data_IF_595498719954
#
_entry.id   IF_595498719954
#
_cell.length_a   1.000
_cell.length_b   1.000
_cell.length_c   1.000
_cell.angle_alpha   90.00
_cell.angle_beta   90.00
_cell.angle_gamma   90.00
#
_symmetry.space_group_name_H-M   'P 1'
#
loop_
_entity.id
_entity.type
_entity.pdbx_description
1 polymer ?
#
# COMPACT_ATOMS: atom_id res chain seq x y z
N UNK A 1 -6.49 -7.73 15.04
CA UNK A 1 -5.75 -7.11 13.83
C UNK A 1 -5.68 -5.34 13.70
N UNK A 2 -4.86 -4.87 14.11
CA UNK A 2 -4.47 -3.26 13.82
C UNK A 2 -4.04 -2.89 12.69
N UNK A 3 -4.96 -2.08 11.57
CA UNK A 3 -4.24 -1.64 10.56
C UNK A 3 -4.12 -0.55 10.54
N UNK A 4 -3.04 0.16 9.73
CA UNK A 4 -2.91 1.25 9.46
C UNK A 4 -2.72 1.72 7.90
N UNK A 5 -3.75 2.29 7.38
CA UNK A 5 -3.89 2.94 6.11
C UNK A 5 -3.27 4.29 5.90
N UNK A 6 -2.79 4.33 4.70
CA UNK A 6 -2.39 5.66 4.38
C UNK A 6 -2.97 6.12 2.67
N UNK A 7 -3.77 6.80 3.13
CA UNK A 7 -4.48 7.35 2.13
C UNK A 7 -3.67 8.52 0.97
N UNK A 8 -3.81 7.86 -0.05
CA UNK A 8 -3.18 9.00 -1.30
C UNK A 8 -3.65 9.67 -1.82
N UNK A 9 -5.07 10.37 -1.46
CA UNK A 9 -6.03 10.99 -1.88
C UNK A 9 -7.08 9.95 -3.17
N UNK A 10 -7.29 9.34 -2.86
CA UNK A 10 -8.21 8.15 -3.78
C UNK A 10 -9.45 7.80 -2.80
N UNK A 11 -10.62 8.00 -3.69
CA UNK A 11 -12.07 7.88 -3.54
C UNK A 11 -11.92 6.18 -3.04
N UNK A 12 -11.57 5.44 -3.74
CA UNK A 12 -11.39 3.88 -3.38
C UNK A 12 -10.92 3.33 -1.97
N UNK A 13 -10.24 4.48 -1.43
CA UNK A 13 -9.70 4.30 0.22
C UNK A 13 -10.49 3.49 1.33
N UNK A 14 -11.63 4.09 1.03
CA UNK A 14 -12.88 3.44 2.09
C UNK A 14 -13.32 2.35 1.52
N UNK A 15 -13.32 2.00 0.20
CA UNK A 15 -13.94 0.54 -0.20
C UNK A 15 -12.83 -0.41 0.09
N UNK A 16 -11.35 -0.53 0.63
CA UNK A 16 -10.00 -0.81 1.14
C UNK A 16 -10.74 -1.43 2.27
N UNK A 17 -10.90 -0.17 2.95
CA UNK A 17 -11.74 -0.65 4.46
C UNK A 17 -12.33 -1.22 4.81
N UNK A 18 -13.93 -1.26 3.99
CA UNK A 18 -15.06 -2.05 3.85
C UNK A 18 -13.92 -3.56 3.89
N UNK A 19 -13.45 -4.00 2.86
CA UNK A 19 -12.83 -5.44 2.05
C UNK A 19 -12.19 -5.91 3.09
N UNK A 20 -11.21 -4.80 4.13
CA UNK A 20 -10.53 -5.28 5.22
C UNK A 20 -11.26 -5.97 6.40
N UNK A 21 -12.40 -5.07 6.48
CA UNK A 21 -13.46 -5.41 7.53
C UNK A 21 -14.08 -6.95 7.24
N UNK A 22 -14.23 -7.11 6.25
CA UNK A 22 -15.12 -8.03 5.55
C UNK A 22 -13.84 -9.35 5.54
N UNK A 23 -13.24 -9.21 5.51
CA UNK A 23 -12.23 -10.15 5.17
C UNK A 23 -11.65 -10.49 6.78
N UNK A 24 -11.59 -9.65 7.93
CA UNK A 24 -11.76 -9.71 9.27
C UNK A 24 -12.89 -10.80 9.49
N UNK A 25 -13.99 -10.75 9.36
CA UNK A 25 -15.11 -11.27 9.42
C UNK A 25 -14.76 -12.88 9.03
N UNK A 26 -15.08 -12.82 7.69
CA UNK A 26 -14.09 -13.99 7.14
C UNK A 26 -12.84 -14.91 8.05
N UNK A 27 -12.69 -14.27 8.28
CA UNK A 27 -10.83 -15.15 8.91
C UNK A 27 -11.54 -14.89 10.42
N UNK A 28 -12.43 -14.66 11.62
CA UNK A 28 -12.60 -14.56 12.61
C UNK A 28 -11.84 -13.70 13.23
N UNK A 29 -11.18 -12.56 12.75
CA UNK A 29 -9.51 -11.69 12.99
C UNK A 29 -10.55 -10.61 12.94
N UNK A 30 -10.72 -10.07 14.19
CA UNK A 30 -11.07 -8.49 14.96
C UNK A 30 -10.42 -7.44 14.10
N UNK A 31 -10.98 -6.65 13.26
CA UNK A 31 -10.26 -5.58 13.11
C UNK A 31 -9.94 -4.26 13.52
N UNK A 32 -9.31 -3.26 13.60
CA UNK A 32 -9.01 -1.72 14.11
C UNK A 32 -8.22 -1.41 12.93
N UNK A 33 -8.71 -0.54 12.50
CA UNK A 33 -8.31 0.05 10.83
C UNK A 33 -8.65 1.69 11.48
N UNK A 34 -7.13 2.23 11.22
CA UNK A 34 -6.94 3.98 11.17
C UNK A 34 -6.66 4.39 9.67
N UNK A 35 -7.51 5.22 9.29
CA UNK A 35 -7.01 5.57 7.81
C UNK A 35 -6.47 7.40 8.02
N UNK A 36 -5.27 7.58 7.31
CA UNK A 36 -4.49 8.85 7.65
C UNK A 36 -3.86 9.27 6.29
N UNK A 37 -4.39 10.42 5.87
CA UNK A 37 -4.23 10.72 4.63
C UNK A 37 -2.43 11.82 3.93
N UNK A 38 -2.07 11.24 3.11
CA UNK A 38 -0.60 11.66 3.36
C UNK A 38 -0.31 12.89 2.76
N UNK A 39 -0.80 13.88 3.50
CA UNK A 39 -0.68 15.54 3.52
C UNK A 39 0.52 15.57 4.33
N UNK A 40 1.12 15.53 5.42
CA UNK A 40 1.77 16.40 6.24
C UNK A 40 3.40 16.25 5.71
N UNK A 41 4.45 17.02 5.88
CA UNK A 41 5.40 16.96 5.55
C UNK A 41 5.80 16.24 6.97
N UNK A 42 5.74 16.11 8.04
CA UNK A 42 5.89 15.32 9.18
C UNK A 42 5.03 14.62 9.92
N UNK A 43 4.75 13.64 8.92
CA UNK A 43 3.83 12.55 8.94
C UNK A 43 4.58 11.03 9.21
N UNK A 44 5.72 11.14 8.43
CA UNK A 44 7.30 10.23 8.23
C UNK A 44 7.67 10.55 10.11
N UNK A 45 7.82 11.46 10.43
CA UNK A 45 8.40 11.73 11.89
C UNK A 45 7.35 11.21 12.90
N UNK A 46 5.87 11.91 12.77
CA UNK A 46 4.91 11.47 13.62
C UNK A 46 4.77 9.84 13.56
N UNK A 47 5.29 9.28 12.87
CA UNK A 47 4.93 7.87 12.66
C UNK A 47 6.02 7.19 13.30
N UNK A 48 7.08 7.27 12.49
CA UNK A 48 8.38 6.63 12.82
C UNK A 48 9.20 6.95 14.31
N UNK A 49 8.77 7.81 14.56
CA UNK A 49 9.25 8.32 16.09
C UNK A 49 9.41 7.17 17.05
N UNK A 50 10.08 7.72 18.64
CA UNK A 50 10.29 6.57 19.21
C UNK A 50 8.13 6.50 19.90
N UNK A 51 8.11 7.28 19.68
CA UNK A 51 6.82 7.69 20.55
C UNK A 51 5.95 7.95 19.72
N UNK A 52 6.16 7.66 18.27
CA UNK A 52 5.33 7.45 17.05
C UNK A 52 4.43 5.93 17.01
N UNK A 53 3.25 6.58 16.54
CA UNK A 53 2.06 5.22 16.75
C UNK A 53 2.29 4.35 15.62
N UNK A 54 3.23 4.04 14.80
CA UNK A 54 3.54 2.66 13.70
C UNK A 54 3.99 1.62 15.16
N UNK A 55 4.32 1.96 16.27
CA UNK A 55 4.69 0.44 16.89
C UNK A 55 2.81 -0.16 17.66
N UNK A 56 1.98 0.56 17.59
CA UNK A 56 0.94 -0.18 17.86
C UNK A 56 0.06 -0.72 16.53
N UNK A 57 0.29 -0.52 15.78
CA UNK A 57 -0.08 -1.19 14.25
C UNK A 57 0.92 -2.64 13.76
N UNK A 58 -0.35 -3.82 13.57
CA UNK A 58 0.20 -5.28 12.81
C UNK A 58 0.96 -5.08 11.14
N UNK A 59 0.12 -4.30 10.85
CA UNK A 59 0.55 -3.66 9.22
C UNK A 59 -0.25 -2.19 8.77
N UNK A 60 0.66 -2.05 7.92
CA UNK A 60 0.41 -1.16 6.70
C UNK A 60 0.29 -1.75 5.23
N UNK A 61 -0.76 -0.35 4.76
CA UNK A 61 -1.75 -0.20 3.90
C UNK A 61 -1.35 1.32 3.18
N UNK A 62 -1.28 0.76 1.62
CA UNK A 62 -0.82 2.17 0.94
C UNK A 62 -1.63 1.76 0.36
N UNK A 63 -2.59 3.26 0.20
CA UNK A 63 -3.69 2.84 -0.73
C UNK A 63 -3.45 3.47 -2.22
N UNK A 64 -4.49 3.16 -2.98
CA UNK A 64 -4.26 3.80 -4.47
C UNK A 64 -4.38 4.99 -4.56
N UNK A 65 -4.13 6.06 -5.71
CA UNK A 65 -3.99 7.60 -5.90
C UNK A 65 -3.59 7.76 -6.90
N UNK A 66 -3.48 9.40 -7.07
CA UNK A 66 -3.57 9.37 -8.51
C UNK A 66 -1.99 9.98 -9.03
N UNK A 67 -1.48 9.90 -9.71
CA UNK A 67 0.07 10.62 -10.43
C UNK A 67 0.87 9.14 -10.47
N UNK A 68 2.11 9.31 -9.97
CA UNK A 68 3.52 8.07 -10.29
C UNK A 68 4.34 8.18 -8.72
N UNK A 69 4.61 7.30 -8.63
CA UNK A 69 5.36 7.35 -7.53
C UNK A 69 6.41 8.09 -6.68
N UNK A 70 7.15 8.99 -7.59
CA UNK A 70 8.02 9.73 -7.22
C UNK A 70 7.16 11.27 -6.57
N UNK A 71 5.73 11.22 -6.94
CA UNK A 71 4.86 12.31 -6.87
C UNK A 71 3.80 12.08 -5.73
N UNK A 72 4.13 10.49 -5.33
CA UNK A 72 3.17 10.21 -4.05
C UNK A 72 3.67 10.58 -2.07
N UNK A 73 4.12 12.36 -2.62
CA UNK A 73 4.26 12.39 -0.98
C UNK A 73 5.09 12.00 -0.67
N UNK A 74 5.19 11.58 0.79
CA UNK A 74 5.77 10.49 1.82
C UNK A 74 5.82 9.16 1.74
N UNK A 75 5.36 8.57 0.72
CA UNK A 75 5.40 7.36 0.85
C UNK A 75 6.71 6.33 -0.03
N UNK A 76 7.48 7.20 -0.81
CA UNK A 76 9.00 6.30 -0.92
C UNK A 76 9.84 6.37 0.41
N UNK A 77 9.62 7.32 0.69
CA UNK A 77 10.99 7.67 2.12
C UNK A 77 9.94 6.48 3.63
N UNK A 78 8.90 6.77 3.23
CA UNK A 78 8.23 5.88 4.88
C UNK A 78 8.38 4.27 4.30
N UNK A 79 8.28 3.77 3.05
CA UNK A 79 8.40 2.64 2.85
C UNK A 79 10.10 2.07 3.30
N UNK A 80 10.81 3.12 2.82
CA UNK A 80 12.24 2.27 3.03
C UNK A 80 12.52 2.06 4.43
N UNK A 81 12.16 3.70 5.65
CA UNK A 81 12.34 3.31 6.58
C UNK A 81 11.56 2.26 7.31
N UNK A 82 10.10 1.83 7.23
CA UNK A 82 9.81 0.52 7.18
C UNK A 82 9.84 -0.97 6.63
N UNK A 83 10.78 -1.28 5.46
CA UNK A 83 11.46 -1.87 5.19
C UNK A 83 11.45 -3.34 6.29
N UNK A 84 11.42 -4.50 6.14
CA UNK A 84 11.82 -5.17 6.90
C UNK A 84 11.34 -4.69 8.79
N UNK A 85 10.67 -3.84 9.26
CA UNK A 85 10.17 -3.99 10.41
C UNK A 85 8.57 -3.81 10.42
N UNK A 86 7.88 -3.60 9.11
CA UNK A 86 6.29 -3.74 9.59
C UNK A 86 5.94 -4.32 8.14
N UNK A 87 4.81 -5.64 8.24
CA UNK A 87 4.60 -5.67 6.66
C UNK A 87 3.52 -4.51 6.04
N UNK A 88 4.01 -4.28 4.81
CA UNK A 88 3.38 -3.66 3.82
C UNK A 88 2.60 -3.67 2.79
N UNK A 89 1.45 -3.57 2.65
CA UNK A 89 0.78 -3.92 1.45
C UNK A 89 0.48 -2.81 0.58
N UNK A 90 0.89 -2.79 -0.75
CA UNK A 90 0.21 -1.50 -1.60
C UNK A 90 -0.86 -2.13 -2.50
N UNK A 91 -1.56 -1.13 -2.76
CA UNK A 91 -2.54 -1.19 -4.12
C UNK A 91 -2.49 -0.10 -4.98
N UNK A 92 -2.45 -0.20 -6.33
CA UNK A 92 -2.15 0.48 -7.23
C UNK A 92 -1.42 1.11 -7.40
N UNK A 93 -0.91 2.73 -6.69
CA UNK A 93 0.03 3.57 -7.16
C UNK A 93 1.46 3.02 -5.66
N UNK A 94 0.09 2.82 -4.40
CA UNK A 94 0.98 1.83 -3.25
C UNK A 94 1.86 0.78 -3.65
N UNK A 95 1.36 -0.25 -4.68
CA UNK A 95 2.05 -1.34 -4.90
C UNK A 95 3.09 -0.66 -6.01
N UNK A 96 3.03 0.25 -7.00
CA UNK A 96 4.15 0.97 -7.46
C UNK A 96 5.45 1.82 -6.81
N UNK A 97 4.32 2.28 -5.89
CA UNK A 97 5.56 3.03 -4.61
C UNK A 97 6.53 2.01 -4.33
N UNK A 98 5.61 0.97 -3.46
CA UNK A 98 6.86 -0.02 -3.43
C UNK A 98 7.93 -0.69 -4.28
N UNK A 99 7.29 -1.17 -5.36
CA UNK A 99 8.17 -1.87 -6.36
C UNK A 99 9.63 -0.42 -6.68
N UNK A 100 8.94 0.94 -7.20
CA UNK A 100 9.90 1.83 -6.83
C UNK A 100 11.06 1.80 -6.37
N UNK A 101 10.48 1.85 -4.47
CA UNK A 101 11.44 1.85 -3.65
C UNK A 101 12.34 1.20 -3.92
N UNK A 102 12.13 -0.59 -4.34
CA UNK A 102 13.47 -1.49 -4.39
C UNK A 102 14.27 -1.12 -6.07
N UNK A 103 13.70 -0.38 -6.24
CA UNK A 103 14.59 -0.43 -7.39
C UNK A 103 13.47 -0.43 -9.23
N UNK A 104 12.78 -0.85 -8.51
CA UNK A 104 11.86 -1.11 -10.09
C UNK A 104 11.44 0.10 -10.72
N UNK A 105 11.32 -0.29 -12.03
CA UNK A 105 10.75 0.96 -12.52
C UNK A 105 9.13 0.93 -13.16
N UNK A 106 8.52 1.69 -12.66
CA UNK A 106 7.29 2.11 -13.19
C UNK A 106 7.43 2.52 -14.72
N UNK A 107 6.37 1.66 -15.55
CA UNK A 107 6.30 2.37 -17.22
C UNK A 107 5.15 2.35 -17.66
N UNK A 108 4.78 2.62 -18.23
CA UNK A 108 3.14 2.71 -19.36
C UNK A 108 3.47 1.41 -20.08
N UNK A 109 2.17 0.91 -19.83
CA UNK A 109 1.93 -0.32 -20.42
C UNK A 109 1.49 -0.24 -21.74
N UNK A 110 2.65 -1.05 -22.89
CA UNK A 110 2.52 -1.02 -24.26
C UNK A 110 0.57 -1.20 -24.58
N UNK A 111 -0.37 -1.24 -24.01
CA UNK A 111 -1.42 -1.23 -24.16
C UNK A 111 -2.60 -1.15 -22.88
N UNK A 112 -2.13 0.11 -22.47
CA UNK A 112 -3.46 0.26 -21.05
C UNK A 112 -5.05 -0.05 -20.70
N UNK A 113 -5.11 -1.11 -20.03
CA UNK A 113 -6.28 -1.01 -19.71
C UNK A 113 -6.73 -0.88 -18.69
N UNK A 114 -8.06 -0.14 -18.48
CA UNK A 114 -9.01 0.10 -17.34
C UNK A 114 -10.51 -0.41 -17.45
N UNK A 115 -10.62 -0.69 -15.98
CA UNK A 115 -11.92 -1.65 -15.92
C UNK A 115 -12.28 -2.62 -16.57
N UNK A 116 -11.49 -3.31 -16.41
CA UNK A 116 -11.41 -4.88 -17.29
C UNK A 116 -10.25 -5.72 -16.27
N UNK A 117 -11.40 -7.10 -15.90
CA UNK A 117 -10.49 -7.95 -15.07
C UNK A 117 -9.55 -8.36 -15.90
N UNK A 118 -8.29 -8.75 -15.41
CA UNK A 118 -6.93 -9.52 -15.70
C UNK A 118 -6.45 -10.55 -14.96
N UNK A 119 -6.41 -11.79 -15.67
CA UNK A 119 -6.05 -12.79 -15.46
C UNK A 119 -4.39 -12.69 -14.30
N UNK A 120 -4.19 -13.03 -13.30
CA UNK A 120 -3.35 -12.97 -12.36
C UNK A 120 -2.48 -14.42 -12.79
N UNK A 121 -1.45 -14.61 -12.96
CA UNK A 121 -0.33 -15.44 -13.49
C UNK A 121 1.16 -15.71 -12.54
N UNK A 122 1.61 -16.47 -12.24
CA UNK A 122 2.09 -16.77 -11.47
C UNK A 122 4.01 -16.73 -12.09
N UNK A 123 5.03 -16.02 -12.26
CA UNK A 123 5.74 -15.85 -12.57
C UNK A 123 6.75 -17.12 -13.02
N UNK A 124 7.03 -17.23 -14.34
CA UNK A 124 7.09 -18.54 -14.97
C UNK A 124 8.69 -18.94 -14.59
N UNK A 125 9.14 -18.41 -14.07
CA UNK A 125 10.80 -18.72 -13.25
C UNK A 125 10.75 -19.11 -12.16
N UNK A 126 9.68 -19.29 -11.09
CA UNK A 126 9.36 -19.79 -10.19
C UNK A 126 9.38 -18.60 -9.23
N UNK A 127 9.50 -17.63 -9.35
CA UNK A 127 9.60 -16.73 -8.11
C UNK A 127 8.03 -16.52 -7.79
N UNK A 128 8.26 -15.80 -6.24
CA UNK A 128 6.70 -15.68 -5.64
C UNK A 128 6.16 -14.61 -6.84
N UNK A 129 6.86 -14.01 -7.60
CA UNK A 129 6.64 -12.42 -8.25
C UNK A 129 4.82 -13.26 -9.07
N UNK A 130 3.95 -12.35 -9.20
CA UNK A 130 2.85 -12.34 -9.86
C UNK A 130 2.74 -11.29 -10.89
N UNK A 131 2.87 -11.37 -12.42
CA UNK A 131 2.57 -10.47 -13.32
C UNK A 131 0.63 -10.67 -13.73
N UNK A 132 0.55 -9.33 -13.23
CA UNK A 132 -0.22 -8.35 -13.85
C UNK A 132 -0.48 -8.34 -15.19
N UNK A 133 -1.15 -8.79 -16.04
CA UNK A 133 -1.50 -8.66 -17.53
C UNK A 133 -2.30 -7.82 -17.55
#
# INVERSE_FOLDING_TARGET
>A
MKLFILDNYDSFTYNLVEYFYRAGENCQLPMQITVQRNDPPNLIAAITSNTGNLKQFDAIVLSPGPGLPHQAGCLLPLIKQLSGKKPILGVCLGHQTIAAAFGARVVRAPRPVHGRASQILPASDGSRAYQIL
#
